data_IF_530759489168
#
_entry.id   IF_530759489168
#
_cell.length_a   1.000
_cell.length_b   1.000
_cell.length_c   1.000
_cell.angle_alpha   90.00
_cell.angle_beta   90.00
_cell.angle_gamma   90.00
#
_symmetry.space_group_name_H-M   'P 1'
#
loop_
_entity.id
_entity.type
_entity.pdbx_description
1 polymer ?
#
# COMPACT_ATOMS: atom_id res chain seq x y z
N UNK A 1 37.07 -3.80 7.70
CA UNK A 1 36.02 -3.58 9.16
C UNK A 1 34.77 -4.18 8.70
N UNK A 2 34.01 -6.04 9.10
CA UNK A 2 32.97 -6.24 8.57
C UNK A 2 32.13 -5.73 9.57
N UNK A 3 31.58 -4.71 9.35
CA UNK A 3 30.19 -4.34 10.57
C UNK A 3 29.38 -5.68 10.86
N UNK A 4 28.85 -6.40 11.51
CA UNK A 4 27.83 -7.09 11.63
C UNK A 4 26.54 -6.97 11.83
N UNK A 5 26.24 -7.29 10.54
CA UNK A 5 24.64 -6.98 9.95
C UNK A 5 23.54 -6.98 11.40
N UNK A 6 23.80 -7.56 12.54
CA UNK A 6 23.26 -7.69 13.69
C UNK A 6 23.53 -6.53 14.59
N UNK A 7 24.74 -6.13 14.96
CA UNK A 7 24.92 -4.88 15.36
C UNK A 7 24.71 -3.51 14.77
N UNK A 8 24.79 -3.53 13.83
CA UNK A 8 23.93 -2.67 13.05
C UNK A 8 22.84 -2.46 12.97
N UNK A 9 21.78 -3.48 13.21
CA UNK A 9 20.38 -3.83 13.11
C UNK A 9 19.85 -3.30 14.75
N UNK A 10 21.07 -3.12 15.64
CA UNK A 10 20.37 -3.55 16.95
C UNK A 10 21.46 -1.66 17.44
N UNK A 11 21.46 -0.57 16.68
CA UNK A 11 22.32 0.51 16.73
C UNK A 11 21.07 1.04 17.22
N UNK A 12 21.34 1.62 18.45
CA UNK A 12 19.81 3.04 19.31
C UNK A 12 19.28 3.76 18.50
N UNK A 13 19.99 4.18 17.12
CA UNK A 13 19.88 5.24 16.35
C UNK A 13 18.91 4.52 15.37
N UNK A 14 18.81 3.41 14.56
CA UNK A 14 18.08 2.42 13.82
C UNK A 14 17.08 1.84 14.38
N UNK A 15 16.29 2.32 15.58
CA UNK A 15 15.56 1.73 16.46
C UNK A 15 14.56 2.85 17.29
N UNK A 16 13.01 2.51 17.04
CA UNK A 16 12.44 3.57 17.92
C UNK A 16 12.15 4.67 17.33
N UNK A 17 12.45 5.58 18.32
CA UNK A 17 11.94 7.43 18.24
C UNK A 17 13.49 7.75 17.56
N UNK A 18 14.40 7.36 17.51
CA UNK A 18 15.52 7.63 16.88
C UNK A 18 15.31 7.27 15.39
N UNK A 19 14.91 6.33 15.13
CA UNK A 19 14.48 6.18 13.89
C UNK A 19 13.81 7.04 13.22
N UNK A 20 12.36 7.11 14.02
CA UNK A 20 11.49 8.45 13.34
C UNK A 20 12.03 9.52 13.67
N UNK A 21 12.87 9.92 14.13
CA UNK A 21 13.57 10.95 13.58
C UNK A 21 14.54 11.43 12.88
N UNK A 22 15.16 10.36 12.90
CA UNK A 22 16.51 10.14 11.69
C UNK A 22 15.49 10.21 10.48
N UNK A 23 14.37 9.44 9.85
CA UNK A 23 13.52 9.76 8.44
C UNK A 23 13.17 11.13 8.38
N UNK A 24 12.29 11.60 9.62
CA UNK A 24 11.05 12.53 9.39
C UNK A 24 11.76 13.73 9.42
N UNK A 25 13.64 14.08 9.72
CA UNK A 25 14.34 15.42 9.97
C UNK A 25 14.55 15.03 8.37
N UNK A 26 15.43 13.59 7.98
CA UNK A 26 15.77 13.90 6.61
C UNK A 26 15.17 14.13 5.75
N UNK A 27 13.68 13.87 5.25
CA UNK A 27 12.39 14.14 4.73
C UNK A 27 11.89 15.70 5.10
N UNK A 28 12.09 15.93 6.07
CA UNK A 28 11.95 17.55 6.08
C UNK A 28 12.64 18.50 6.04
N UNK A 29 14.10 17.76 6.03
CA UNK A 29 15.55 18.72 5.21
C UNK A 29 15.00 19.06 3.80
N UNK A 30 14.88 18.08 3.47
CA UNK A 30 14.23 17.96 1.69
C UNK A 30 13.50 18.63 1.46
N UNK A 31 12.15 18.62 2.22
CA UNK A 31 11.37 19.63 1.84
C UNK A 31 11.63 20.96 1.54
N UNK A 32 12.23 21.52 3.21
CA UNK A 32 13.28 22.87 2.92
C UNK A 32 13.63 23.37 2.13
N UNK A 33 14.54 22.85 1.61
CA UNK A 33 15.93 22.60 0.45
C UNK A 33 15.48 22.53 -0.77
N UNK A 34 13.95 22.19 -0.96
CA UNK A 34 13.25 21.98 -2.43
C UNK A 34 12.57 23.60 -2.10
N UNK A 35 11.82 24.26 -1.32
CA UNK A 35 11.35 25.23 -0.87
C UNK A 35 12.38 26.44 -0.87
N UNK A 36 13.28 26.27 -0.81
CA UNK A 36 14.52 27.58 -0.95
C UNK A 36 14.84 27.81 -2.74
N UNK A 37 14.85 26.54 -3.49
CA UNK A 37 14.73 26.73 -5.06
C UNK A 37 13.67 26.91 -5.30
N UNK A 38 12.40 27.37 -5.21
CA UNK A 38 11.61 27.22 -5.72
C UNK A 38 10.44 28.60 -5.88
N UNK A 39 10.06 29.44 -6.56
CA UNK A 39 8.81 30.17 -5.91
C UNK A 39 7.21 29.71 -5.73
N UNK A 40 6.96 30.06 -4.56
CA UNK A 40 5.81 29.45 -3.93
C UNK A 40 4.66 30.13 -4.00
N UNK A 41 5.19 31.46 -4.40
CA UNK A 41 3.92 32.29 -5.76
C UNK A 41 3.06 31.46 -6.87
N UNK A 42 4.42 30.38 -7.13
CA UNK A 42 3.39 29.53 -8.47
C UNK A 42 2.66 28.62 -8.18
N UNK A 43 1.71 28.01 -8.36
CA UNK A 43 0.84 27.00 -8.80
C UNK A 43 1.75 25.71 -8.81
N UNK A 44 2.54 25.89 -9.98
CA UNK A 44 3.25 24.70 -9.99
C UNK A 44 4.26 24.19 -9.59
N UNK A 45 4.89 25.42 -8.85
CA UNK A 45 6.00 25.36 -7.66
C UNK A 45 4.62 24.54 -6.41
N UNK A 46 4.21 25.07 -5.82
CA UNK A 46 3.01 24.42 -4.60
C UNK A 46 2.72 22.68 -5.39
N UNK A 47 2.24 22.40 -6.62
CA UNK A 47 1.85 21.22 -6.81
C UNK A 47 2.87 19.92 -6.84
N UNK A 48 4.12 20.83 -7.18
CA UNK A 48 5.52 19.76 -7.47
C UNK A 48 5.97 19.55 -5.61
N UNK A 49 5.64 20.40 -4.92
CA UNK A 49 6.04 20.43 -3.31
C UNK A 49 4.61 18.94 -3.01
N UNK A 50 3.86 18.91 -3.23
CA UNK A 50 2.58 17.90 -2.98
C UNK A 50 3.01 16.87 -3.80
N UNK A 51 3.62 16.57 -4.85
CA UNK A 51 4.31 15.13 -5.63
C UNK A 51 5.72 14.86 -4.98
N UNK A 52 6.28 16.01 -4.13
CA UNK A 52 7.85 15.39 -3.55
C UNK A 52 7.23 14.83 -2.32
N UNK A 53 6.63 15.49 -1.74
CA UNK A 53 5.88 14.90 -0.48
C UNK A 53 5.45 13.53 -0.32
N UNK A 54 4.38 13.49 -1.52
CA UNK A 54 4.23 12.04 -1.90
C UNK A 54 5.39 10.91 -1.99
N UNK A 55 6.40 11.60 -2.65
CA UNK A 55 6.79 9.88 -3.35
C UNK A 55 8.58 10.45 -2.26
N UNK A 56 8.02 11.26 -1.03
CA UNK A 56 8.31 10.71 -0.09
C UNK A 56 8.19 9.74 1.27
N UNK A 57 7.01 9.93 1.33
CA UNK A 57 6.05 9.45 1.93
C UNK A 57 5.85 7.62 1.16
N UNK A 58 5.48 7.49 0.52
CA UNK A 58 4.80 6.06 0.05
C UNK A 58 5.93 5.43 0.15
N UNK A 59 7.31 5.23 0.15
CA UNK A 59 8.28 4.17 0.28
C UNK A 59 7.90 3.82 1.68
N UNK A 60 7.96 4.26 2.81
CA UNK A 60 7.29 4.00 4.02
C UNK A 60 5.96 3.68 4.54
N UNK A 61 5.24 4.00 3.67
CA UNK A 61 4.26 3.35 3.96
C UNK A 61 3.95 2.18 2.94
N UNK A 62 4.68 1.37 2.15
CA UNK A 62 4.75 0.21 1.63
C UNK A 62 5.73 -0.94 2.57
N UNK A 63 6.75 0.02 3.38
CA UNK A 63 7.78 -0.69 4.24
C UNK A 63 6.58 -1.03 5.26
N UNK A 64 5.54 -0.47 6.47
CA UNK A 64 4.91 -0.45 6.86
C UNK A 64 3.76 -1.35 6.83
N UNK A 65 3.40 -1.26 5.70
CA UNK A 65 2.57 -2.18 4.92
C UNK A 65 3.02 -3.92 4.79
N UNK A 66 4.07 -4.11 3.91
CA UNK A 66 4.75 -4.93 3.96
C UNK A 66 5.21 -5.87 5.10
N UNK A 67 5.78 -4.46 6.34
CA UNK A 67 6.14 -5.69 7.72
C UNK A 67 6.05 -6.57 7.71
N UNK A 68 5.20 -6.89 8.43
CA UNK A 68 4.63 -8.21 8.71
C UNK A 68 4.92 -9.45 7.88
N UNK A 69 4.65 -9.25 6.60
CA UNK A 69 4.54 -10.62 5.71
C UNK A 69 6.45 -10.48 5.38
N UNK A 70 7.05 -9.44 5.35
CA UNK A 70 8.77 -10.03 5.33
C UNK A 70 9.16 -10.77 6.42
N UNK A 71 8.57 -10.36 8.14
CA UNK A 71 9.12 -11.37 8.86
C UNK A 71 8.57 -13.02 9.01
N UNK A 72 7.27 -12.91 8.02
CA UNK A 72 7.13 -14.42 7.90
C UNK A 72 7.41 -15.23 6.90
N UNK A 73 8.11 -14.42 5.61
CA UNK A 73 8.62 -14.64 4.49
C UNK A 73 10.30 -15.39 5.18
N UNK A 74 10.71 -14.34 5.46
CA UNK A 74 12.45 -14.42 6.48
C UNK A 74 12.84 -13.91 7.40
N UNK A 75 12.30 -14.57 8.78
CA UNK A 75 12.36 -14.72 9.73
C UNK A 75 13.74 -13.97 10.54
N UNK A 76 14.87 -13.90 9.65
CA UNK A 76 15.81 -12.84 10.25
C UNK A 76 15.96 -12.04 10.96
N UNK A 77 17.01 -11.30 11.36
CA UNK A 77 17.51 -10.00 11.79
C UNK A 77 16.54 -8.84 10.89
N UNK A 78 16.94 -8.72 9.96
CA UNK A 78 16.11 -7.93 9.40
C UNK A 78 14.81 -7.88 9.08
N UNK A 79 13.95 -9.40 8.94
CA UNK A 79 12.20 -8.84 8.95
C UNK A 79 11.93 -8.58 10.12
N UNK A 80 12.51 -9.24 11.52
CA UNK A 80 12.35 -8.82 12.98
C UNK A 80 12.64 -7.06 12.98
N UNK A 81 13.52 -6.61 12.46
CA UNK A 81 14.11 -5.43 12.51
C UNK A 81 12.86 -4.27 12.27
N UNK A 82 12.71 -4.76 10.86
CA UNK A 82 11.26 -4.29 10.48
C UNK A 82 9.88 -3.99 11.37
N UNK A 83 9.62 -5.56 11.59
CA UNK A 83 8.33 -5.82 12.27
C UNK A 83 8.22 -4.68 13.57
N UNK A 84 9.71 -5.05 14.18
CA UNK A 84 9.44 -3.94 15.36
C UNK A 84 9.50 -2.08 15.53
N UNK A 85 10.30 -2.16 13.98
CA UNK A 85 10.28 -0.44 13.96
C UNK A 85 8.97 0.28 13.17
N UNK A 86 8.35 -1.18 12.62
CA UNK A 86 6.92 -0.92 12.24
C UNK A 86 6.04 0.28 12.49
N UNK A 87 5.96 0.62 13.50
CA UNK A 87 5.13 1.65 13.91
C UNK A 87 5.82 2.77 13.83
N UNK A 88 7.30 3.31 14.04
CA UNK A 88 7.86 4.41 13.80
C UNK A 88 8.29 4.95 12.31
N UNK A 89 8.17 3.49 11.03
CA UNK A 89 8.11 3.80 9.83
C UNK A 89 6.97 4.63 9.29
N UNK A 90 5.52 3.88 10.28
CA UNK A 90 4.42 4.48 10.05
C UNK A 90 3.90 5.88 10.02
N UNK A 91 4.62 5.94 11.49
CA UNK A 91 4.54 7.44 12.15
C UNK A 91 5.66 8.05 11.04
N UNK A 92 6.47 8.10 10.57
CA UNK A 92 7.47 8.84 9.79
C UNK A 92 6.66 8.73 8.59
N UNK A 93 5.84 8.32 7.45
CA UNK A 93 4.80 8.00 6.83
C UNK A 93 3.93 9.29 6.89
N UNK A 94 3.25 9.48 8.17
CA UNK A 94 2.41 10.13 8.61
C UNK A 94 3.06 11.61 8.59
N UNK A 95 4.17 11.61 9.24
CA UNK A 95 4.96 13.09 9.38
C UNK A 95 5.01 13.46 7.75
N UNK A 96 5.54 13.08 6.70
CA UNK A 96 6.06 12.60 5.72
C UNK A 96 4.38 13.49 4.51
N UNK A 97 3.53 12.83 5.18
CA UNK A 97 2.10 13.27 4.94
C UNK A 97 1.43 14.60 5.23
N UNK A 98 2.08 15.13 6.91
CA UNK A 98 1.70 16.01 6.86
C UNK A 98 2.59 17.40 5.76
N UNK A 99 3.78 17.11 5.49
CA UNK A 99 4.31 17.74 4.35
C UNK A 99 2.84 18.27 3.29
N UNK A 100 2.82 17.15 2.86
CA UNK A 100 1.61 16.43 1.62
C UNK A 100 0.31 17.52 2.02
N UNK A 101 -0.27 17.67 3.30
CA UNK A 101 -1.72 18.60 3.82
C UNK A 101 -1.26 19.71 3.84
N UNK A 102 -0.09 20.39 4.57
CA UNK A 102 0.49 21.94 4.38
C UNK A 102 0.50 22.09 2.91
N UNK A 103 0.98 21.64 1.95
CA UNK A 103 1.11 22.18 0.72
C UNK A 103 -0.21 22.27 -0.45
N UNK A 104 -0.89 21.21 0.14
CA UNK A 104 -2.50 20.58 0.11
C UNK A 104 -3.32 22.79 0.35
N UNK A 105 -2.94 22.57 1.94
CA UNK A 105 -3.66 23.62 2.27
C UNK A 105 -2.94 25.28 1.70
N UNK A 106 -1.45 24.95 1.25
CA UNK A 106 -1.20 26.16 0.75
C UNK A 106 -1.90 26.44 -0.86
N UNK A 107 -1.63 25.49 -1.40
CA UNK A 107 -2.76 25.86 -2.79
C UNK A 107 -4.12 26.00 -2.50
N UNK A 108 -4.78 25.89 -1.68
CA UNK A 108 -6.22 25.90 -1.44
C UNK A 108 -6.81 27.52 -1.08
N UNK A 109 -5.24 27.74 -0.20
CA UNK A 109 -5.36 29.51 0.09
C UNK A 109 -5.44 30.22 -0.33
N UNK A 110 -3.59 30.17 -0.81
CA UNK A 110 -3.00 31.25 -1.76
C UNK A 110 -2.87 30.72 -3.36
N UNK A 111 -4.36 30.01 -3.67
CA UNK A 111 -3.92 29.54 -5.39
C UNK A 111 -6.00 29.35 -5.46
N UNK A 112 -6.74 29.77 -4.54
CA UNK A 112 -7.94 29.28 -4.47
C UNK A 112 -8.30 29.11 -5.78
N UNK A 113 -8.82 30.19 -6.75
CA UNK A 113 -9.47 30.40 -8.05
C UNK A 113 -8.58 29.07 -9.05
N UNK A 114 -7.53 28.90 -8.92
CA UNK A 114 -7.26 27.71 -9.65
C UNK A 114 -7.34 26.04 -8.95
N UNK A 115 -7.03 26.41 -8.05
CA UNK A 115 -7.69 25.20 -7.25
C UNK A 115 -9.17 24.75 -7.58
N UNK A 116 -9.87 25.73 -7.66
CA UNK A 116 -11.91 25.23 -7.68
C UNK A 116 -11.60 24.69 -9.12
N UNK A 117 -11.28 25.63 -10.38
CA UNK A 117 -10.83 25.45 -11.43
C UNK A 117 -10.46 24.30 -12.39
N UNK A 118 -9.32 23.76 -11.85
CA UNK A 118 -8.77 23.23 -12.19
C UNK A 118 -8.04 21.58 -11.78
N UNK A 119 -8.41 21.89 -9.89
CA UNK A 119 -7.65 20.53 -9.41
C UNK A 119 -9.09 19.92 -8.57
N UNK A 120 -10.06 20.69 -8.52
CA UNK A 120 -11.14 20.26 -7.65
C UNK A 120 -12.14 19.61 -8.19
N UNK A 121 -11.71 17.87 -8.07
CA UNK A 121 -12.68 17.00 -8.13
C UNK A 121 -13.18 16.55 -6.52
N UNK A 122 -14.63 16.15 -6.73
CA UNK A 122 -15.61 15.52 -5.25
C UNK A 122 -14.82 14.44 -5.38
N UNK A 123 -14.72 13.30 -6.24
CA UNK A 123 -13.76 12.35 -6.12
C UNK A 123 -12.63 12.49 -4.89
N UNK A 124 -11.50 13.03 -5.51
CA UNK A 124 -10.05 13.72 -4.95
C UNK A 124 -10.21 14.32 -3.69
N UNK A 125 -11.58 15.27 -3.21
CA UNK A 125 -11.56 15.72 -2.09
C UNK A 125 -12.02 14.51 -1.02
N UNK A 126 -12.98 13.37 -1.51
CA UNK A 126 -13.39 12.06 -0.43
C UNK A 126 -12.43 11.48 -0.50
N UNK A 127 -11.61 11.23 -1.62
CA UNK A 127 -10.60 10.42 -0.83
C UNK A 127 -9.14 10.82 0.04
N UNK A 128 -8.91 12.23 -0.47
CA UNK A 128 -8.02 13.07 0.57
C UNK A 128 -8.40 13.02 1.54
N UNK A 129 -9.68 14.08 2.12
CA UNK A 129 -10.56 13.31 3.36
C UNK A 129 -10.12 12.66 3.78
N UNK A 130 -11.31 11.19 3.39
CA UNK A 130 -11.40 9.76 3.89
C UNK A 130 -9.54 9.04 4.70
N UNK A 131 -8.70 9.25 3.44
CA UNK A 131 -7.35 9.56 3.73
C UNK A 131 -6.61 10.04 5.19
N UNK A 132 -7.18 10.99 5.01
CA UNK A 132 -6.37 11.96 6.33
C UNK A 132 -7.05 11.87 7.52
N UNK A 133 -8.47 11.51 7.73
CA UNK A 133 -8.90 10.74 9.02
C UNK A 133 -8.65 9.43 9.33
N UNK A 134 -8.64 8.72 8.32
CA UNK A 134 -7.85 7.36 8.95
C UNK A 134 -6.57 7.29 8.99
N UNK A 135 -5.54 8.27 8.50
CA UNK A 135 -4.41 8.21 8.86
C UNK A 135 -4.67 9.23 10.06
N UNK A 136 -4.90 10.05 10.57
CA UNK A 136 -5.08 10.84 11.90
C UNK A 136 -5.81 9.93 12.67
N UNK A 137 -6.58 9.13 12.80
CA UNK A 137 -6.98 7.58 13.56
C UNK A 137 -6.06 7.18 13.97
N UNK A 138 -5.28 6.45 12.84
CA UNK A 138 -4.17 5.60 13.06
C UNK A 138 -3.02 5.79 14.18
N UNK A 139 -2.44 7.20 14.00
CA UNK A 139 -1.44 8.24 14.34
C UNK A 139 -2.01 8.38 15.85
N UNK A 140 -3.53 8.94 16.09
CA UNK A 140 -3.62 9.28 17.62
C UNK A 140 -3.96 7.46 18.29
N UNK A 141 -4.44 6.80 17.66
CA UNK A 141 -4.21 5.44 18.14
C UNK A 141 -2.82 4.68 18.38
N UNK A 142 -1.95 5.03 17.74
CA UNK A 142 -0.63 4.53 18.15
C UNK A 142 0.05 5.11 19.20
N UNK A 143 -0.45 6.32 19.75
CA UNK A 143 -0.47 6.24 21.34
C UNK A 143 -0.87 5.64 22.44
N UNK A 144 -0.32 5.21 23.44
CA UNK A 144 -1.10 5.02 24.84
C UNK A 144 -2.49 5.33 24.83
N UNK A 145 -2.33 6.96 24.94
CA UNK A 145 -3.56 7.35 25.21
C UNK A 145 -4.61 7.34 24.27
N UNK A 146 -4.89 7.42 22.88
CA UNK A 146 -5.50 6.78 22.04
C UNK A 146 -5.54 5.23 21.87
N UNK A 147 -4.80 4.31 22.23
CA UNK A 147 -4.77 2.85 22.00
C UNK A 147 -5.72 2.73 23.48
N UNK A 148 -5.90 3.08 24.20
CA UNK A 148 -6.81 2.71 25.53
C UNK A 148 -7.82 3.23 25.48
N UNK A 149 -8.27 4.50 24.50
CA UNK A 149 -9.88 4.24 23.99
C UNK A 149 -10.47 3.24 23.30
N UNK A 150 -9.60 2.36 22.60
CA UNK A 150 -10.22 1.27 21.87
C UNK A 150 -10.05 0.13 22.32
N UNK A 151 -10.93 -0.82 22.10
CA UNK A 151 -11.13 -2.68 22.15
C UNK A 151 -9.97 -3.44 21.13
N UNK A 152 -9.27 -4.24 21.70
CA UNK A 152 -8.27 -4.90 20.50
C UNK A 152 -8.71 -5.26 18.80
N UNK A 153 -10.25 -5.36 19.12
CA UNK A 153 -10.98 -5.78 17.62
C UNK A 153 -10.96 -4.69 17.28
N UNK A 154 -11.36 -3.45 17.54
CA UNK A 154 -11.41 -2.15 16.59
C UNK A 154 -10.00 -1.84 16.50
N UNK A 155 -8.97 -1.61 17.74
CA UNK A 155 -7.96 -0.62 16.95
C UNK A 155 -7.31 -1.47 16.26
N UNK A 156 -7.65 -3.27 15.86
CA UNK A 156 -6.70 -4.08 14.80
C UNK A 156 -7.68 -3.45 13.59
N UNK A 157 -8.74 -3.52 13.45
CA UNK A 157 -9.99 -3.11 12.29
C UNK A 157 -9.78 -1.66 11.73
N UNK A 158 -9.19 -0.84 12.76
CA UNK A 158 -8.57 0.69 11.73
C UNK A 158 -7.04 0.58 11.63
N UNK A 159 -6.40 -0.32 11.67
CA UNK A 159 -5.30 0.09 11.22
C UNK A 159 -4.81 -1.33 10.30
N UNK A 160 -6.14 -2.12 10.06
CA UNK A 160 -6.44 -2.87 8.94
C UNK A 160 -6.91 -2.24 7.79
N UNK A 161 -7.88 -1.42 8.00
CA UNK A 161 -8.51 -1.02 6.90
C UNK A 161 -7.69 0.18 6.56
N UNK A 162 -7.20 0.96 7.79
CA UNK A 162 -6.85 2.54 6.94
C UNK A 162 -5.09 1.98 6.42
N UNK A 163 -4.67 0.96 7.06
CA UNK A 163 -3.00 0.69 5.85
C UNK A 163 -3.67 -0.03 4.24
N UNK A 164 -5.27 -0.31 4.51
CA UNK A 164 -5.58 -1.26 3.23
C UNK A 164 -5.54 -0.01 1.97
N UNK A 165 -6.29 0.47 2.75
CA UNK A 165 -6.98 2.11 1.89
C UNK A 165 -5.49 3.09 1.49
N UNK A 166 -5.03 3.50 3.06
CA UNK A 166 -3.48 3.90 2.56
C UNK A 166 -3.01 3.51 1.19
N UNK A 167 -3.00 1.97 1.23
CA UNK A 167 -1.94 1.79 0.10
C UNK A 167 -2.54 1.46 -1.46
N UNK A 168 -3.87 1.18 -1.06
CA UNK A 168 -4.68 1.11 -2.76
C UNK A 168 -4.70 2.20 -3.50
N UNK A 169 -4.77 3.59 -2.77
CA UNK A 169 -5.20 4.35 -3.15
C UNK A 169 -3.65 5.54 -4.02
N UNK A 170 -2.64 4.70 -2.63
CA UNK A 170 -1.08 5.19 -3.41
C UNK A 170 -1.03 4.38 -4.68
N UNK A 171 -1.12 3.14 -4.14
CA UNK A 171 -0.46 2.39 -5.49
C UNK A 171 -1.45 2.23 -6.79
N UNK A 172 -2.50 2.37 -6.73
CA UNK A 172 -3.66 2.73 -7.98
C UNK A 172 -3.17 4.19 -9.04
N UNK A 173 -2.99 5.22 -7.86
CA UNK A 173 -2.08 6.48 -8.71
C UNK A 173 -0.70 6.14 -9.17
N UNK A 174 -0.21 5.41 -8.77
CA UNK A 174 1.31 4.88 -9.97
C UNK A 174 0.74 4.06 -11.09
N UNK A 175 -0.02 3.29 -10.92
CA UNK A 175 -1.24 2.62 -12.21
C UNK A 175 -1.46 3.72 -13.00
N UNK A 176 -1.93 4.50 -12.82
CA UNK A 176 -2.80 5.80 -13.86
C UNK A 176 -1.64 6.39 -14.28
N UNK A 177 -0.58 6.82 -13.83
CA UNK A 177 0.31 7.28 -13.76
C UNK A 177 1.15 6.37 -15.33
N UNK A 178 1.12 5.05 -15.07
CA UNK A 178 1.62 4.45 -15.84
C UNK A 178 0.92 3.90 -17.07
N UNK A 179 -0.31 3.25 -16.91
CA UNK A 179 -1.13 3.00 -18.06
C UNK A 179 -2.18 3.99 -18.58
N UNK A 180 -2.38 5.06 -17.88
CA UNK A 180 -3.10 6.05 -18.08
C UNK A 180 -2.94 7.08 -18.85
N UNK A 181 -2.34 7.92 -17.89
CA UNK A 181 -1.38 8.89 -18.36
C UNK A 181 -0.20 8.89 -19.20
N UNK A 182 0.05 9.71 -20.46
CA UNK A 182 0.83 9.62 -22.02
C UNK A 182 2.61 9.85 -21.31
N UNK A 183 2.64 9.97 -19.89
CA UNK A 183 3.63 10.50 -19.80
C UNK A 183 4.05 10.09 -18.18
N UNK A 184 4.67 8.34 -18.28
CA UNK A 184 5.13 8.06 -17.24
C UNK A 184 6.51 8.23 -17.15
N UNK A 185 7.82 9.02 -15.91
CA UNK A 185 8.56 9.01 -15.50
C UNK A 185 9.39 7.49 -14.73
N UNK A 186 10.74 7.55 -15.17
CA UNK A 186 11.28 5.94 -14.58
C UNK A 186 11.01 5.88 -12.95
N UNK A 187 11.14 7.00 -12.33
CA UNK A 187 10.44 6.68 -11.26
C UNK A 187 9.15 6.41 -10.48
N UNK A 188 8.00 6.57 -11.69
CA UNK A 188 6.83 6.35 -11.59
C UNK A 188 6.56 4.66 -11.49
N UNK A 189 7.88 3.92 -12.20
CA UNK A 189 7.54 2.28 -12.35
C UNK A 189 8.04 2.14 -11.07
N UNK A 190 9.47 2.69 -10.59
CA UNK A 190 10.05 1.92 -9.50
C UNK A 190 8.50 2.00 -8.18
N UNK A 191 7.56 2.97 -8.14
CA UNK A 191 6.60 3.44 -7.01
C UNK A 191 5.69 2.15 -7.45
N UNK A 192 5.33 2.28 -8.56
CA UNK A 192 4.05 1.16 -9.48
C UNK A 192 4.65 -0.48 -8.61
N UNK A 193 5.95 -0.72 -8.82
CA UNK A 193 6.48 -2.12 -8.99
C UNK A 193 6.25 -2.36 -7.33
N UNK A 194 6.81 -1.63 -6.65
CA UNK A 194 7.44 -1.81 -4.95
C UNK A 194 6.02 -1.53 -4.59
N UNK A 195 5.09 -0.86 -4.89
CA UNK A 195 3.40 -1.03 -4.10
C UNK A 195 3.33 -2.70 -4.55
N UNK A 196 3.20 -3.13 -5.70
CA UNK A 196 2.58 -4.60 -6.04
C UNK A 196 3.60 -5.56 -5.24
N UNK A 197 5.20 -5.70 -4.97
CA UNK A 197 5.87 -5.85 -4.50
C UNK A 197 5.25 -6.37 -2.88
N UNK A 198 5.25 -5.04 -2.17
CA UNK A 198 4.48 -4.90 -0.85
C UNK A 198 3.43 -5.84 -0.95
N UNK A 199 2.31 -5.73 -1.32
CA UNK A 199 0.91 -6.63 -1.55
C UNK A 199 1.18 -7.90 -1.76
N UNK A 200 2.28 -8.21 -2.39
CA UNK A 200 2.81 -9.30 -3.16
C UNK A 200 3.21 -10.50 -1.93
N UNK A 201 4.05 -9.84 -1.61
CA UNK A 201 4.67 -10.15 -0.39
C UNK A 201 3.90 -10.93 1.28
N UNK A 202 2.27 -9.90 0.84
CA UNK A 202 1.19 -10.06 1.83
C UNK A 202 0.58 -11.42 1.45
N UNK A 203 0.22 -11.90 -0.28
CA UNK A 203 -0.42 -12.73 -0.97
C UNK A 203 0.60 -14.12 -0.17
N UNK A 204 2.13 -13.82 -0.88
CA UNK A 204 2.87 -14.92 -0.64
C UNK A 204 3.08 -15.56 1.22
N UNK A 205 3.45 -14.60 1.95
CA UNK A 205 2.96 -14.76 3.31
C UNK A 205 1.57 -15.50 3.61
N UNK A 206 0.55 -14.95 3.06
CA UNK A 206 -0.56 -15.61 3.50
C UNK A 206 -1.18 -17.14 2.64
N UNK A 207 -0.36 -17.41 2.00
CA UNK A 207 -0.32 -18.65 1.12
C UNK A 207 0.97 -19.64 2.58
N UNK A 208 2.24 -19.20 2.24
CA UNK A 208 2.70 -19.58 3.45
C UNK A 208 2.39 -20.63 4.73
N UNK A 209 1.70 -19.20 5.28
CA UNK A 209 0.93 -19.47 6.79
C UNK A 209 -0.15 -20.57 6.43
N UNK A 210 -1.04 -20.34 5.39
CA UNK A 210 -1.87 -22.01 4.98
C UNK A 210 -1.17 -22.98 4.39
N UNK A 211 0.00 -23.32 3.89
CA UNK A 211 0.54 -24.03 3.26
C UNK A 211 0.86 -25.64 4.09
N UNK A 212 0.16 -26.76 3.77
CA UNK A 212 -0.37 -27.55 4.52
C UNK A 212 0.69 -28.26 4.78
N UNK A 213 1.74 -28.85 6.46
CA UNK A 213 2.60 -29.56 6.19
C UNK A 213 3.02 -30.91 6.29
N UNK A 214 1.65 -31.60 6.00
CA UNK A 214 1.54 -32.91 5.89
C UNK A 214 0.93 -33.29 4.33
N UNK A 215 1.18 -34.36 3.53
CA UNK A 215 0.65 -34.29 2.20
C UNK A 215 0.28 -36.13 2.35
N UNK A 216 -1.08 -36.26 2.65
CA UNK A 216 -1.34 -37.40 2.61
C UNK A 216 -1.55 -38.06 1.04
N UNK A 217 -0.74 -39.19 1.03
CA UNK A 217 -0.44 -39.87 -0.33
C UNK A 217 -2.04 -40.94 0.10
N UNK A 218 -2.56 -40.32 -1.52
CA UNK A 218 -3.88 -41.38 -2.10
C UNK A 218 -3.69 -40.63 -3.43
N UNK A 219 -4.77 -41.69 -4.19
CA UNK A 219 -4.52 -41.54 -5.71
C UNK A 219 -5.95 -40.16 -5.67
N UNK A 220 -7.05 -40.11 -4.74
CA UNK A 220 -7.76 -39.00 -5.22
C UNK A 220 -7.24 -37.29 -4.80
N UNK A 221 -5.54 -37.41 -4.30
CA UNK A 221 -5.07 -36.38 -4.29
C UNK A 221 -4.36 -36.17 -5.67
N UNK A 222 -4.39 -36.65 -5.90
CA UNK A 222 -3.56 -36.70 -7.87
C UNK A 222 -4.42 -36.30 -8.62
N UNK A 223 -6.06 -36.34 -8.45
CA UNK A 223 -7.09 -35.70 -9.49
C UNK A 223 -7.09 -34.15 -8.44
N UNK A 224 -7.40 -34.17 -7.23
CA UNK A 224 -7.68 -33.33 -6.67
C UNK A 224 -6.27 -31.84 -7.05
N UNK A 225 -5.38 -32.64 -6.83
CA UNK A 225 -4.14 -31.84 -7.64
C UNK A 225 -4.05 -31.38 -8.79
N UNK A 226 -4.22 -31.93 -9.74
CA UNK A 226 -4.81 -31.24 -11.00
C UNK A 226 -6.02 -30.59 -11.43
N UNK A 227 -6.90 -30.68 -10.30
CA UNK A 227 -7.94 -29.94 -10.50
C UNK A 227 -7.97 -28.34 -9.90
N UNK A 228 -7.27 -28.57 -9.04
CA UNK A 228 -6.81 -26.81 -8.17
C UNK A 228 -5.59 -26.25 -8.63
N UNK A 229 -4.49 -26.93 -9.23
CA UNK A 229 -3.28 -26.28 -9.31
C UNK A 229 -3.17 -25.77 -10.43
N UNK A 230 -3.60 -26.09 -12.06
CA UNK A 230 -3.20 -25.72 -13.09
C UNK A 230 -4.07 -24.96 -12.89
N UNK A 231 -5.33 -24.56 -13.14
CA UNK A 231 -6.55 -23.34 -12.83
C UNK A 231 -5.52 -22.40 -12.07
N UNK A 232 -4.97 -22.25 -11.04
CA UNK A 232 -4.64 -21.42 -9.95
C UNK A 232 -3.17 -21.06 -10.31
N UNK A 233 -2.52 -21.69 -10.80
CA UNK A 233 -1.56 -21.58 -11.52
C UNK A 233 -1.73 -20.26 -12.72
N UNK A 234 -2.76 -20.76 -13.74
CA UNK A 234 -2.84 -20.31 -15.02
C UNK A 234 -3.57 -19.02 -14.22
N UNK A 235 -4.59 -18.90 -13.27
CA UNK A 235 -5.07 -17.50 -12.46
C UNK A 235 -3.99 -16.59 -11.81
N UNK A 236 -2.58 -16.91 -11.67
CA UNK A 236 -1.69 -16.30 -11.01
C UNK A 236 -0.73 -15.60 -11.92
N UNK A 237 -0.70 -16.77 -13.40
CA UNK A 237 0.25 -15.87 -14.14
C UNK A 237 -0.96 -14.97 -15.20
N UNK A 238 -1.73 -15.30 -15.17
CA UNK A 238 -2.94 -14.24 -16.01
C UNK A 238 -2.94 -13.32 -15.43
N UNK A 239 -3.04 -13.05 -14.02
CA UNK A 239 -3.00 -12.03 -12.66
C UNK A 239 -1.66 -11.25 -13.23
N UNK A 240 -0.64 -11.76 -13.54
CA UNK A 240 0.73 -11.06 -13.51
C UNK A 240 0.69 -10.36 -14.59
N UNK A 241 0.55 -11.22 -15.76
CA UNK A 241 0.32 -10.60 -17.05
C UNK A 241 -0.88 -9.32 -17.09
N UNK A 242 -1.94 -9.35 -16.84
CA UNK A 242 -2.80 -8.26 -16.75
C UNK A 242 -1.98 -6.67 -15.97
N UNK A 243 -1.07 -7.69 -14.12
CA UNK A 243 -0.80 -6.24 -13.52
C UNK A 243 0.53 -5.91 -14.92
N UNK A 244 1.36 -6.45 -15.46
CA UNK A 244 2.24 -5.86 -16.35
C UNK A 244 1.93 -4.96 -17.33
N UNK A 245 0.75 -5.69 -17.94
CA UNK A 245 0.49 -4.82 -19.19
C UNK A 245 -1.09 -4.06 -18.86
N UNK A 246 -1.03 -3.02 -18.04
CA UNK A 246 -2.61 -2.18 -18.24
C UNK A 246 -3.52 -1.56 -19.09
N UNK A 247 -2.09 -1.02 -20.22
CA UNK A 247 -2.67 -0.60 -21.30
C UNK A 247 -3.51 -1.22 -22.31
N UNK A 248 -3.66 -2.60 -22.47
CA UNK A 248 -4.54 -3.15 -23.45
C UNK A 248 -5.63 -3.15 -22.92
N UNK A 249 -6.03 -3.57 -21.59
CA UNK A 249 -7.41 -3.74 -21.32
C UNK A 249 -8.08 -2.66 -20.35
N UNK A 250 -6.83 -2.08 -19.30
CA UNK A 250 -7.44 -1.12 -18.57
C UNK A 250 -8.40 -0.13 -18.73
N UNK A 251 -8.36 0.79 -20.12
CA UNK A 251 -9.24 1.87 -21.06
C UNK A 251 -10.50 1.09 -21.41
N UNK A 252 -10.33 0.08 -21.63
CA UNK A 252 -11.83 -1.05 -22.23
C UNK A 252 -12.66 -1.01 -20.86
N UNK A 253 -12.27 -1.05 -19.46
CA UNK A 253 -12.94 -1.94 -18.44
C UNK A 253 -13.57 -0.41 -17.81
N UNK A 254 -12.90 0.86 -18.19
CA UNK A 254 -13.32 1.62 -17.29
C UNK A 254 -14.35 2.36 -18.59
N UNK A 255 -14.34 2.34 -19.77
CA UNK A 255 -15.24 2.69 -20.39
C UNK A 255 -16.16 1.84 -20.79
N UNK A 256 -16.26 0.74 -20.24
CA UNK A 256 -17.70 -0.59 -19.52
C UNK A 256 -18.14 -0.01 -18.51
N UNK A 257 -17.64 -0.10 -17.59
CA UNK A 257 -17.66 0.55 -16.51
C UNK A 257 -18.19 1.83 -16.20
N UNK A 258 -18.03 3.11 -16.89
CA UNK A 258 -18.81 3.96 -16.96
C UNK A 258 -20.10 4.59 -18.00
N UNK A 259 -20.28 3.18 -18.75
CA UNK A 259 -21.25 3.30 -19.36
C UNK A 259 -22.53 2.54 -18.88
N UNK A 260 -22.22 2.26 -17.31
CA UNK A 260 -23.13 1.67 -16.71
C UNK A 260 -23.84 2.43 -15.43
N UNK A 261 -24.69 3.22 -15.96
CA UNK A 261 -24.99 4.03 -14.63
C UNK A 261 -25.00 4.40 -13.25
N UNK A 262 -25.63 3.24 -12.72
CA UNK A 262 -25.21 2.92 -11.20
C UNK A 262 -23.81 2.97 -11.25
N UNK A 263 -22.93 2.23 -12.13
CA UNK A 263 -21.28 2.23 -11.70
C UNK A 263 -20.62 3.93 -11.71
N UNK A 264 -21.18 4.21 -12.82
CA UNK A 264 -20.65 6.37 -13.32
C UNK A 264 -21.20 6.65 -12.08
N UNK A 265 -22.38 7.04 -11.79
CA UNK A 265 -23.14 8.24 -10.43
C UNK A 265 -21.92 7.13 -9.29
N UNK A 266 -21.42 6.20 -9.19
CA UNK A 266 -21.02 5.66 -8.02
C UNK A 266 -19.36 6.29 -8.36
N UNK A 267 -19.05 6.31 -9.02
CA UNK A 267 -17.63 6.56 -9.76
C UNK A 267 -17.53 8.61 -9.07
N UNK A 268 -18.43 8.85 -9.28
CA UNK A 268 -18.85 10.65 -8.62
C UNK A 268 -18.01 10.58 -7.16
N UNK A 269 -18.16 9.73 -6.47
CA UNK A 269 -18.33 9.98 -5.05
C UNK A 269 -16.89 9.06 -4.70
N UNK A 270 -16.73 7.79 -5.83
CA UNK A 270 -15.65 7.29 -4.98
C UNK A 270 -14.38 7.23 -6.60
N UNK A 271 -13.52 7.60 -5.46
CA UNK A 271 -12.19 7.85 -6.48
C UNK A 271 -11.20 6.51 -6.76
N UNK A 272 -11.18 6.71 -8.09
CA UNK A 272 -10.68 5.56 -9.12
C UNK A 272 -11.73 4.48 -9.11
N UNK A 273 -12.78 4.29 -8.47
CA UNK A 273 -14.20 3.42 -8.98
C UNK A 273 -13.66 3.00 -10.49
N UNK A 274 -13.99 2.03 -10.92
CA UNK A 274 -14.63 0.63 -10.23
C UNK A 274 -13.08 0.02 -9.11
N UNK A 275 -12.01 0.54 -9.36
CA UNK A 275 -10.94 0.19 -8.63
C UNK A 275 -9.95 -1.29 -9.82
N UNK A 276 -10.05 -0.60 -10.92
CA UNK A 276 -10.10 -1.47 -12.23
C UNK A 276 -7.99 -2.16 -12.37
N UNK A 277 -6.93 -1.36 -11.24
CA UNK A 277 -6.11 -1.73 -11.50
C UNK A 277 -5.69 -2.92 -10.31
N UNK A 278 -6.71 -3.01 -9.64
CA UNK A 278 -6.77 -4.65 -8.45
C UNK A 278 -7.64 -5.61 -9.23
N UNK A 279 -8.40 -5.87 -10.31
CA UNK A 279 -8.79 -7.01 -10.72
C UNK A 279 -7.66 -7.88 -11.01
N UNK A 280 -6.50 -7.68 -11.47
CA UNK A 280 -5.61 -8.73 -11.95
C UNK A 280 -5.17 -9.03 -10.53
N UNK A 281 -5.34 -8.83 -9.25
CA UNK A 281 -4.59 -8.57 -7.70
C UNK A 281 -5.89 -10.05 -7.22
N UNK A 282 -6.79 -9.75 -7.45
CA UNK A 282 -8.05 -10.25 -7.03
C UNK A 282 -7.89 -11.83 -7.88
N UNK A 283 -7.77 -12.00 -8.79
CA UNK A 283 -7.49 -13.06 -10.07
C UNK A 283 -6.24 -13.81 -9.11
N UNK A 284 -4.89 -13.39 -8.73
CA UNK A 284 -4.22 -13.83 -8.61
C UNK A 284 -4.52 -14.31 -6.80
N UNK A 285 -5.15 -13.76 -5.97
CA UNK A 285 -5.78 -14.27 -4.61
C UNK A 285 -6.52 -15.23 -4.99
N UNK A 286 -7.41 -15.57 -6.15
CA UNK A 286 -8.03 -16.67 -6.32
C UNK A 286 -7.47 -17.59 -6.58
N UNK A 287 -6.03 -17.44 -7.29
CA UNK A 287 -5.30 -18.37 -7.72
C UNK A 287 -4.77 -18.84 -7.00
N UNK A 288 -3.78 -18.07 -5.80
CA UNK A 288 -3.08 -18.34 -4.45
C UNK A 288 -4.33 -19.71 -3.80
N UNK A 289 -5.35 -19.24 -3.83
CA UNK A 289 -6.37 -20.05 -2.69
C UNK A 289 -6.42 -21.41 -3.46
N UNK A 290 -6.61 -21.76 -5.01
CA UNK A 290 -6.80 -23.07 -5.39
C UNK A 290 -5.17 -23.53 -5.36
N UNK A 291 -4.05 -23.22 -5.47
CA UNK A 291 -3.03 -23.60 -5.24
C UNK A 291 -3.23 -24.25 -3.65
N UNK A 292 -3.18 -23.52 -3.03
CA UNK A 292 -3.59 -24.17 -1.21
C UNK A 292 -4.46 -24.87 -1.27
N UNK A 293 -5.83 -24.95 -1.85
CA UNK A 293 -6.65 -26.12 -2.04
C UNK A 293 -5.75 -27.64 -2.31
N UNK A 294 -5.48 -26.92 -3.35
CA UNK A 294 -4.61 -28.33 -3.76
C UNK A 294 -3.43 -29.57 -3.29
N UNK A 295 -3.34 -28.90 -2.24
CA UNK A 295 -2.10 -29.57 -1.25
C UNK A 295 -3.04 -30.35 -0.07
N UNK A 296 -4.15 -30.15 -0.11
CA UNK A 296 -5.31 -30.09 0.92
C UNK A 296 -5.70 -29.86 2.04
N UNK A 297 -6.48 -30.63 3.05
CA UNK A 297 -7.17 -29.99 3.87
C UNK A 297 -5.82 -29.05 5.08
N UNK A 298 -5.63 -28.46 5.74
CA UNK A 298 -4.91 -28.16 6.90
C UNK A 298 -5.48 -28.99 8.15
N UNK A 299 -4.76 -29.63 8.92
CA UNK A 299 -5.29 -30.53 10.05
C UNK A 299 -6.26 -29.44 10.79
N UNK A 300 -7.16 -29.51 11.43
CA UNK A 300 -8.11 -28.57 11.97
C UNK A 300 -7.49 -28.13 13.43
N UNK A 301 -7.04 -26.99 13.71
CA UNK A 301 -6.03 -26.68 14.14
C UNK A 301 -5.56 -24.81 14.30
N UNK A 302 -5.68 -24.71 13.10
CA UNK A 302 -5.78 -23.18 12.50
C UNK A 302 -6.31 -22.50 12.70
N UNK A 303 -6.85 -21.91 14.37
CA UNK A 303 -7.67 -21.09 14.83
C UNK A 303 -7.34 -19.71 14.24
N UNK A 304 -8.03 -18.96 13.80
CA UNK A 304 -8.19 -18.06 13.06
C UNK A 304 -7.44 -16.74 13.83
N UNK A 305 -6.01 -16.38 14.24
CA UNK A 305 -4.93 -15.52 14.52
C UNK A 305 -4.51 -14.60 13.58
N UNK A 306 -5.07 -13.76 12.92
CA UNK A 306 -4.57 -12.66 12.26
C UNK A 306 -3.40 -12.19 13.22
N UNK A 307 -2.45 -13.06 13.01
CA UNK A 307 -1.13 -12.71 14.09
C UNK A 307 0.17 -11.81 12.64
N UNK A 308 0.13 -10.88 13.97
CA UNK A 308 1.71 -9.79 13.72
C UNK A 308 1.76 -9.35 12.48
#
# INVERSE_FOLDING_TARGET
MRTNLADFLQNKFLNSWYLFWLITLAISTVMVFSMVGMELSSVRAVSSMIQLSVRCAVPLLFVAFAASSVNVLFPGLFGRWILRNRKFIGLSFAAAMAWQLFFILWMITQHTEYYVEEVYALSDLIEGVGGYLLLTGMVLTSFNLGRSRLSPKQWKFLHWVGIYWLWIYAWIAYWWQLFYYNEPVPLDYFYYWAGFLAWGLRMAAWTKKRWPKEIGQSTAADIRQLLYLLPGVAAVAMGLVGISFGSPWGKQIYEFAFNVPVLNTTGVYTPFFPFVPCFPMFLMMFGACLIVKSKGKPVKGARFILST
#
